data_IF_200337239672
#
_entry.id   IF_200337239672
#
_cell.length_a   1.000
_cell.length_b   1.000
_cell.length_c   1.000
_cell.angle_alpha   90.00
_cell.angle_beta   90.00
_cell.angle_gamma   90.00
#
_symmetry.space_group_name_H-M   'P 1'
#
loop_
_entity.id
_entity.type
_entity.pdbx_description
1 polymer ?
#
# COMPACT_ATOMS: atom_id res chain seq x y z
N UNK A 1 11.75 6.89 -4.70
CA UNK A 1 12.21 6.56 -5.59
C UNK A 1 11.47 5.07 -5.97
N UNK A 2 10.42 4.89 -6.86
CA UNK A 2 9.74 4.09 -7.45
C UNK A 2 9.90 3.74 -8.71
N UNK A 3 10.17 2.22 -8.66
CA UNK A 3 10.37 1.08 -9.84
C UNK A 3 9.03 0.41 -9.93
N UNK A 4 8.41 0.89 -11.09
CA UNK A 4 7.20 -0.03 -11.59
C UNK A 4 7.38 -1.38 -11.84
N UNK A 5 6.72 -2.46 -11.41
CA UNK A 5 6.90 -3.59 -11.61
C UNK A 5 6.09 -3.82 -12.75
N UNK A 6 4.80 -3.03 -13.47
CA UNK A 6 4.03 -3.19 -14.14
C UNK A 6 4.55 -3.91 -16.05
N UNK A 7 5.87 -4.39 -15.43
CA UNK A 7 6.00 -4.89 -16.91
C UNK A 7 5.33 -6.18 -17.68
N UNK A 8 6.01 -7.31 -18.52
CA UNK A 8 4.98 -8.48 -18.50
C UNK A 8 5.91 -9.09 -17.33
N UNK A 9 4.35 -9.71 -17.35
CA UNK A 9 4.32 -11.31 -16.31
C UNK A 9 4.23 -12.51 -17.16
N UNK A 10 4.94 -13.27 -16.90
CA UNK A 10 4.42 -14.81 -17.15
C UNK A 10 3.15 -15.30 -16.50
N UNK A 11 2.13 -15.74 -17.70
CA UNK A 11 1.09 -16.38 -16.58
C UNK A 11 1.15 -18.06 -16.90
N UNK A 12 0.96 -18.94 -15.69
CA UNK A 12 1.63 -20.15 -16.24
C UNK A 12 0.54 -21.33 -15.30
N UNK A 13 -0.22 -21.86 -16.05
CA UNK A 13 -1.06 -22.80 -15.03
C UNK A 13 -0.28 -23.70 -14.25
N UNK A 14 -0.80 -23.85 -12.78
CA UNK A 14 0.00 -24.91 -12.16
C UNK A 14 -0.94 -26.92 -11.83
N UNK A 15 -2.21 -26.32 -12.56
CA UNK A 15 -3.28 -27.22 -12.21
C UNK A 15 -2.86 -28.10 -13.34
N UNK A 16 -4.00 -27.01 -14.65
CA UNK A 16 -3.81 -28.03 -15.98
C UNK A 16 -3.01 -27.23 -16.88
N UNK A 17 -1.89 -27.81 -16.77
CA UNK A 17 -0.54 -27.76 -17.74
C UNK A 17 -1.04 -27.63 -19.29
N UNK A 18 -1.89 -28.15 -19.47
CA UNK A 18 -2.38 -28.32 -21.18
C UNK A 18 -3.22 -26.80 -21.65
N UNK A 19 -3.01 -25.74 -20.68
CA UNK A 19 -3.54 -24.07 -21.31
C UNK A 19 -1.90 -23.41 -21.79
N UNK A 20 -2.03 -22.82 -22.51
CA UNK A 20 -0.90 -22.20 -23.02
C UNK A 20 -0.48 -21.50 -21.79
N UNK A 21 0.95 -20.71 -21.96
CA UNK A 21 1.46 -19.60 -21.42
C UNK A 21 1.29 -18.48 -21.73
N UNK A 22 1.32 -17.22 -21.17
CA UNK A 22 1.43 -16.25 -22.04
C UNK A 22 1.62 -15.21 -20.94
N UNK A 23 1.78 -13.37 -21.64
CA UNK A 23 1.92 -12.73 -20.47
C UNK A 23 1.35 -11.18 -20.11
N UNK A 24 0.83 -11.00 -19.37
CA UNK A 24 0.05 -10.18 -18.98
C UNK A 24 0.96 -9.09 -18.33
N UNK A 25 0.30 -7.63 -18.09
CA UNK A 25 0.65 -6.60 -17.38
C UNK A 25 -0.50 -6.12 -16.79
N UNK A 26 0.27 -5.69 -15.61
CA UNK A 26 -1.03 -5.13 -14.87
C UNK A 26 -1.07 -3.48 -15.08
N UNK A 27 -2.78 -2.99 -14.50
CA UNK A 27 -3.88 -3.50 -13.61
C UNK A 27 -4.35 -4.61 -14.98
N UNK A 28 -4.54 -5.74 -14.83
CA UNK A 28 -5.92 -6.38 -15.32
C UNK A 28 -5.89 -7.96 -14.77
N UNK A 29 -7.15 -7.92 -15.43
CA UNK A 29 -7.27 -9.87 -15.21
C UNK A 29 -6.55 -10.39 -15.78
N UNK A 30 -6.23 -11.65 -15.33
CA UNK A 30 -5.27 -12.68 -15.81
C UNK A 30 -6.49 -13.14 -17.07
N UNK A 31 -7.62 -13.77 -17.19
CA UNK A 31 -8.67 -13.77 -18.50
C UNK A 31 -8.25 -13.14 -19.59
N UNK A 32 -7.44 -11.89 -19.24
CA UNK A 32 -7.19 -11.26 -20.59
C UNK A 32 -6.51 -11.97 -21.60
N UNK A 33 -5.61 -12.84 -21.09
CA UNK A 33 -4.23 -13.58 -21.88
C UNK A 33 -4.70 -14.91 -22.67
N UNK A 34 -5.25 -15.40 -21.50
CA UNK A 34 -6.07 -16.94 -21.46
C UNK A 34 -7.20 -17.12 -22.45
N UNK A 35 -6.78 -18.56 -23.21
CA UNK A 35 -7.53 -18.86 -24.18
C UNK A 35 -9.50 -18.55 -23.99
N UNK A 36 -10.28 -18.17 -25.04
CA UNK A 36 -11.76 -17.58 -24.83
C UNK A 36 -12.69 -18.62 -24.50
N UNK A 37 -11.47 -19.86 -24.83
CA UNK A 37 -12.40 -21.47 -24.25
C UNK A 37 -12.82 -21.56 -22.62
N UNK A 38 -12.12 -21.10 -21.98
CA UNK A 38 -12.00 -21.36 -20.47
C UNK A 38 -13.28 -19.81 -20.05
N UNK A 39 -13.73 -20.19 -19.09
CA UNK A 39 -14.64 -19.63 -18.24
C UNK A 39 -14.00 -18.69 -16.97
N UNK A 40 -14.64 -17.80 -16.57
CA UNK A 40 -13.87 -17.15 -15.20
C UNK A 40 -14.17 -18.30 -14.45
N UNK A 41 -15.22 -19.22 -14.10
CA UNK A 41 -15.25 -19.86 -13.22
C UNK A 41 -14.22 -20.88 -13.29
N UNK A 42 -13.99 -21.83 -14.64
CA UNK A 42 -12.94 -22.28 -14.65
C UNK A 42 -11.75 -21.79 -14.30
N UNK A 43 -11.45 -20.54 -14.67
CA UNK A 43 -10.11 -19.84 -14.50
C UNK A 43 -10.17 -19.83 -12.77
N UNK A 44 -10.83 -19.47 -12.31
CA UNK A 44 -10.63 -19.76 -10.28
C UNK A 44 -10.69 -20.88 -9.83
N UNK A 45 -10.86 -21.98 -10.16
CA UNK A 45 -10.67 -23.36 -10.02
C UNK A 45 -9.41 -23.74 -9.89
N UNK A 46 -8.73 -22.81 -11.24
CA UNK A 46 -7.12 -23.29 -11.38
C UNK A 46 -6.56 -22.32 -10.40
N UNK A 47 -5.08 -23.41 -9.96
CA UNK A 47 -3.75 -22.20 -9.86
C UNK A 47 -3.02 -21.59 -10.44
N UNK A 48 -2.41 -20.73 -10.33
CA UNK A 48 -1.87 -20.00 -11.45
C UNK A 48 -0.27 -19.23 -10.70
N UNK A 49 0.49 -19.35 -11.67
CA UNK A 49 1.98 -18.93 -11.12
C UNK A 49 2.11 -18.16 -12.05
N UNK A 50 2.16 -16.57 -11.63
CA UNK A 50 2.57 -15.05 -12.39
C UNK A 50 4.19 -15.20 -11.99
N UNK A 51 5.22 -15.07 -12.67
CA UNK A 51 6.41 -14.61 -12.80
C UNK A 51 6.74 -13.67 -13.83
N UNK A 52 7.80 -12.57 -12.68
CA UNK A 52 8.47 -11.49 -13.55
C UNK A 52 10.36 -11.39 -12.93
N UNK A 53 10.75 -11.31 -13.96
CA UNK A 53 12.29 -11.25 -13.30
C UNK A 53 12.85 -9.48 -13.40
N UNK A 54 13.31 -8.84 -13.11
CA UNK A 54 14.07 -7.71 -13.04
C UNK A 54 16.15 -7.76 -12.68
N UNK A 55 16.54 -6.95 -13.45
CA UNK A 55 17.74 -6.72 -13.07
C UNK A 55 18.03 -5.83 -12.21
N UNK A 56 18.34 -6.13 -11.00
CA UNK A 56 18.85 -5.71 -9.58
C UNK A 56 20.59 -5.11 -9.92
N UNK A 57 20.88 -4.03 -9.88
CA UNK A 57 21.90 -3.02 -10.00
C UNK A 57 22.69 -2.81 -8.59
N UNK A 58 23.56 -2.12 -8.31
CA UNK A 58 24.72 -1.69 -7.52
C UNK A 58 23.81 -0.72 -7.06
N UNK A 59 23.52 0.34 -7.61
CA UNK A 59 22.46 1.60 -7.27
C UNK A 59 21.22 1.19 -6.63
N UNK A 60 20.73 0.47 -7.24
CA UNK A 60 19.46 -0.46 -6.64
C UNK A 60 19.84 -1.20 -4.99
N UNK A 61 20.74 -1.97 -4.87
CA UNK A 61 21.67 -2.47 -3.76
C UNK A 61 21.94 -1.48 -2.82
N UNK A 62 22.46 -0.09 -3.29
CA UNK A 62 22.70 0.72 -2.13
C UNK A 62 21.82 1.27 -1.22
N UNK A 63 20.48 1.15 -1.65
CA UNK A 63 19.59 1.96 -0.90
C UNK A 63 19.47 0.74 0.75
N UNK A 64 19.13 1.43 1.84
CA UNK A 64 19.59 0.39 2.95
C UNK A 64 17.96 -0.01 3.24
N UNK A 65 16.91 0.15 2.28
CA UNK A 65 15.68 -0.32 2.55
C UNK A 65 15.03 -0.74 1.46
N UNK A 66 14.46 -1.04 0.34
CA UNK A 66 13.09 -1.36 -0.13
C UNK A 66 12.37 -2.72 0.08
N UNK A 67 10.69 -1.44 -0.20
CA UNK A 67 9.90 -2.12 0.02
C UNK A 67 9.26 -2.56 -1.34
N UNK A 68 8.48 -3.89 -1.11
CA UNK A 68 7.76 -4.33 -1.82
C UNK A 68 6.09 -4.18 -2.05
N UNK A 69 5.41 -3.29 -2.68
CA UNK A 69 4.04 -2.53 -2.27
C UNK A 69 3.64 -3.35 -3.51
N UNK A 70 2.44 -4.26 -3.36
CA UNK A 70 0.96 -4.96 -4.11
C UNK A 70 -0.42 -4.36 -3.73
N UNK A 71 -0.88 -4.13 -4.14
CA UNK A 71 -2.39 -3.70 -4.39
C UNK A 71 -3.36 -3.91 -5.13
N UNK A 72 -4.92 -4.11 -4.78
CA UNK A 72 -5.76 -4.73 -5.35
C UNK A 72 -5.50 -6.32 -5.95
N UNK A 73 -5.12 -6.89 -5.50
CA UNK A 73 -5.21 -8.12 -5.21
C UNK A 73 -6.83 -8.68 -5.30
N UNK A 74 -7.84 -8.89 -6.47
CA UNK A 74 -8.84 -10.04 -6.11
C UNK A 74 -8.04 -11.75 -5.83
N UNK A 75 -8.84 -11.85 -4.96
CA UNK A 75 -8.75 -13.72 -4.79
C UNK A 75 -7.50 -13.45 -3.78
N UNK A 76 -7.50 -14.80 -3.21
CA UNK A 76 -5.76 -15.42 -2.55
C UNK A 76 -4.66 -15.38 -3.20
N UNK A 77 -3.78 -14.98 -2.75
CA UNK A 77 -2.44 -15.23 -3.32
C UNK A 77 -1.33 -15.19 -2.82
N UNK A 78 -0.48 -16.06 -3.20
CA UNK A 78 1.04 -16.06 -2.43
C UNK A 78 2.26 -15.21 -2.96
N UNK A 79 2.84 -13.95 -2.48
CA UNK A 79 3.68 -13.16 -2.89
C UNK A 79 5.53 -13.82 -2.46
N UNK A 80 6.05 -14.42 -3.61
CA UNK A 80 7.42 -14.28 -3.34
C UNK A 80 8.47 -13.85 -3.80
N UNK A 81 9.81 -13.71 -3.63
CA UNK A 81 11.01 -13.04 -4.50
C UNK A 81 12.13 -13.96 -4.53
N UNK A 82 12.60 -14.43 -5.35
CA UNK A 82 13.45 -15.69 -5.66
C UNK A 82 13.41 -16.56 -4.78
N UNK A 83 11.66 -16.90 -4.60
CA UNK A 83 11.59 -18.44 -4.19
C UNK A 83 11.21 -18.14 -2.74
N UNK A 84 11.36 -16.52 -1.92
CA UNK A 84 11.30 -16.89 -0.92
C UNK A 84 10.16 -16.56 -0.61
N UNK A 85 9.00 -16.82 0.31
CA UNK A 85 7.56 -16.65 0.69
C UNK A 85 7.39 -14.95 1.24
N UNK A 86 7.18 -13.99 0.95
CA UNK A 86 7.05 -12.39 1.30
C UNK A 86 5.88 -12.02 2.50
N UNK A 87 4.75 -12.46 2.09
CA UNK A 87 3.49 -12.36 2.92
C UNK A 87 2.11 -12.68 1.55
N UNK A 88 1.00 -13.29 1.94
CA UNK A 88 -0.32 -13.93 1.71
C UNK A 88 -1.06 -12.37 1.51
N UNK A 89 -1.88 -11.93 0.01
CA UNK A 89 -2.86 -11.28 -0.27
C UNK A 89 -4.36 -12.29 0.19
N UNK A 90 -4.74 -11.97 1.32
CA UNK A 90 -5.61 -12.74 1.92
C UNK A 90 -7.07 -11.63 1.89
N UNK A 91 -6.98 -10.58 1.42
CA UNK A 91 -7.89 -8.94 1.18
C UNK A 91 -8.14 -8.55 2.98
N UNK A 92 -7.16 -8.75 4.08
CA UNK A 92 -7.40 -8.11 5.46
C UNK A 92 -6.86 -6.64 5.03
N UNK A 93 -6.06 -6.34 3.95
CA UNK A 93 -5.66 -5.03 3.54
C UNK A 93 -6.00 -4.56 2.18
N UNK A 94 -5.87 -3.23 1.59
CA UNK A 94 -6.04 -2.77 0.34
C UNK A 94 -4.81 -3.00 -0.11
N UNK A 95 -3.59 -2.66 0.69
CA UNK A 95 -1.97 -2.68 -0.36
C UNK A 95 -1.66 -3.49 1.28
N UNK A 96 -0.23 -4.21 0.47
CA UNK A 96 0.21 -5.09 1.20
C UNK A 96 2.05 -4.74 0.42
N UNK A 97 2.47 -4.53 1.96
CA UNK A 97 3.85 -4.02 1.95
C UNK A 97 4.87 -4.80 2.49
N UNK A 98 5.98 -4.70 1.98
CA UNK A 98 7.24 -5.22 3.02
C UNK A 98 8.47 -5.06 2.22
N UNK A 99 9.63 -4.97 3.72
CA UNK A 99 10.87 -5.03 3.06
C UNK A 99 11.31 -6.15 2.81
N UNK A 100 11.90 -5.52 1.72
CA UNK A 100 12.52 -6.58 0.80
C UNK A 100 14.15 -6.55 0.63
N UNK A 101 14.64 -5.80 1.16
CA UNK A 101 15.79 -5.47 0.88
C UNK A 101 17.07 -6.55 1.63
N UNK A 102 16.54 -7.36 2.47
CA UNK A 102 17.46 -8.43 2.95
C UNK A 102 17.37 -9.50 1.38
N UNK A 103 16.14 -9.71 0.73
CA UNK A 103 15.98 -10.85 -0.07
C UNK A 103 16.03 -10.38 -1.83
N UNK A 104 16.89 -9.05 -1.96
CA UNK A 104 17.52 -8.91 -3.03
C UNK A 104 19.06 -9.36 -3.17
N UNK A 105 19.21 -9.80 -4.13
CA UNK A 105 20.21 -10.30 -5.26
C UNK A 105 20.95 -8.97 -6.14
N UNK A 106 21.94 -9.03 -6.38
CA UNK A 106 22.70 -8.43 -7.25
C UNK A 106 23.00 -9.14 -8.78
N UNK A 107 21.90 -8.62 -9.67
CA UNK A 107 21.30 -9.58 -11.00
C UNK A 107 20.34 -9.54 -10.69
N UNK A 108 20.15 -10.74 -11.80
CA UNK A 108 18.43 -11.42 -12.12
C UNK A 108 17.95 -11.79 -10.51
N UNK A 109 16.75 -10.80 -10.43
CA UNK A 109 15.75 -11.27 -8.83
C UNK A 109 14.73 -12.03 -10.04
N UNK A 110 13.67 -12.56 -9.23
CA UNK A 110 12.54 -13.13 -9.66
C UNK A 110 11.08 -13.06 -8.62
N UNK A 111 9.86 -12.18 -9.15
CA UNK A 111 9.19 -12.37 -8.30
C UNK A 111 7.96 -12.73 -8.63
N UNK A 112 7.26 -13.34 -7.95
CA UNK A 112 6.30 -14.65 -7.97
C UNK A 112 4.73 -14.04 -7.66
N UNK A 113 3.74 -14.47 -8.21
CA UNK A 113 2.86 -14.19 -7.44
C UNK A 113 2.04 -15.25 -7.63
N UNK A 114 1.17 -16.04 -6.91
CA UNK A 114 1.04 -17.58 -6.81
C UNK A 114 -0.67 -17.76 -6.95
N UNK A 115 -1.78 -16.96 -7.08
CA UNK A 115 -2.99 -17.72 -6.65
C UNK A 115 -3.23 -19.47 -6.76
N UNK A 116 -3.26 -19.34 -5.16
CA UNK A 116 -3.92 -20.73 -4.73
C UNK A 116 -5.36 -20.96 -4.23
N UNK A 117 -5.46 -22.00 -4.13
CA UNK A 117 -6.82 -22.72 -3.52
C UNK A 117 -6.45 -21.97 -2.19
N UNK A 118 -7.27 -21.49 -1.12
CA UNK A 118 -7.14 -21.36 -0.24
C UNK A 118 -7.23 -22.11 0.97
N UNK A 119 -6.29 -22.68 1.56
CA UNK A 119 -6.45 -23.32 2.66
C UNK A 119 -7.49 -23.31 4.06
N UNK A 120 -8.23 -23.79 3.98
CA UNK A 120 -9.07 -23.48 5.33
C UNK A 120 -8.36 -23.21 5.90
N UNK A 121 -8.82 -22.04 6.82
CA UNK A 121 -7.79 -21.56 8.16
C UNK A 121 -8.66 -21.96 9.05
N UNK A 122 -7.65 -22.94 9.91
CA UNK A 122 -7.87 -24.17 11.51
C UNK A 122 -8.02 -22.74 12.06
N UNK A 123 -7.73 -21.51 12.29
CA UNK A 123 -7.55 -20.96 13.43
C UNK A 123 -9.62 -20.27 13.56
N UNK A 124 -9.74 -20.47 14.79
CA UNK A 124 -10.93 -19.72 15.09
C UNK A 124 -10.69 -18.13 14.99
N UNK A 125 -12.21 -17.24 14.94
CA UNK A 125 -12.14 -16.31 14.69
C UNK A 125 -11.93 -15.78 16.25
N UNK A 126 -12.08 -16.06 17.05
CA UNK A 126 -11.24 -15.86 18.38
C UNK A 126 -9.76 -15.52 18.94
N UNK A 127 -9.41 -16.17 17.78
CA UNK A 127 -7.63 -15.62 17.85
C UNK A 127 -7.08 -14.86 17.11
N UNK A 128 -7.96 -13.66 16.66
CA UNK A 128 -7.70 -12.80 15.76
C UNK A 128 -7.76 -12.05 16.61
N UNK A 129 -6.52 -11.07 17.51
CA UNK A 129 -6.60 -9.92 18.24
C UNK A 129 -7.26 -8.55 17.10
N UNK A 130 -7.99 -8.04 16.74
CA UNK A 130 -8.57 -7.13 16.46
C UNK A 130 -7.68 -5.69 16.53
N UNK A 131 -6.98 -5.55 15.65
CA UNK A 131 -6.03 -4.67 15.86
C UNK A 131 -6.56 -2.86 15.71
N UNK A 132 -6.77 -1.64 16.62
CA UNK A 132 -7.40 -0.89 16.14
C UNK A 132 -7.11 -0.07 14.67
N UNK A 133 -8.32 -0.54 13.68
CA UNK A 133 -7.90 -0.39 12.18
C UNK A 133 -8.91 1.02 11.91
N UNK A 134 -8.34 2.38 13.12
CA UNK A 134 -8.43 3.73 13.07
C UNK A 134 -7.34 3.90 11.65
N UNK A 135 -8.65 4.28 10.27
CA UNK A 135 -7.92 5.05 9.15
C UNK A 135 -7.31 4.06 8.68
N UNK A 136 -7.21 3.25 8.19
CA UNK A 136 -7.13 2.23 7.33
C UNK A 136 -7.99 2.28 5.76
N UNK A 137 -7.93 2.27 4.71
CA UNK A 137 -8.57 2.33 3.90
C UNK A 137 -9.15 0.38 3.50
N UNK A 138 -10.45 0.40 4.06
CA UNK A 138 -10.77 -0.91 3.91
C UNK A 138 -10.57 -1.89 2.64
N UNK A 139 -10.24 -2.80 2.25
CA UNK A 139 -10.12 -3.68 1.37
C UNK A 139 -11.48 -3.45 0.49
N UNK A 140 -11.35 -3.22 -1.07
CA UNK A 140 -12.56 -3.05 -1.64
C UNK A 140 -12.60 -4.23 -2.71
N UNK A 141 -13.05 -4.81 -2.82
CA UNK A 141 -13.03 -5.65 -4.25
C UNK A 141 -13.06 -5.04 -5.61
N UNK A 142 -12.13 -5.21 -6.65
CA UNK A 142 -11.99 -4.13 -7.69
C UNK A 142 -13.09 -4.38 -8.61
N UNK A 143 -12.64 -5.92 -9.00
CA UNK A 143 -13.77 -6.94 -10.03
C UNK A 143 -13.92 -8.45 -9.22
N UNK A 144 -14.84 -9.50 -10.04
CA UNK A 144 -14.85 -10.92 -9.58
C UNK A 144 -13.74 -11.84 -10.58
N UNK A 145 -13.46 -11.10 -11.28
CA UNK A 145 -12.25 -12.04 -11.98
C UNK A 145 -10.85 -11.74 -11.24
N UNK A 146 -10.38 -12.81 -11.28
CA UNK A 146 -8.73 -13.10 -10.58
C UNK A 146 -7.97 -12.23 -11.42
N UNK A 147 -7.12 -11.24 -10.79
CA UNK A 147 -6.19 -10.27 -11.09
C UNK A 147 -5.85 -9.38 -10.13
N UNK A 148 -4.52 -8.56 -10.88
CA UNK A 148 -4.17 -7.71 -10.28
C UNK A 148 -4.30 -6.35 -10.79
N UNK A 149 -4.82 -5.02 -9.80
CA UNK A 149 -5.91 -4.19 -10.33
C UNK A 149 -5.37 -2.79 -9.85
N UNK A 150 -3.78 -3.20 -9.22
CA UNK A 150 -2.89 -1.75 -8.82
C UNK A 150 -1.47 -1.96 -9.79
N UNK A 151 -1.04 -1.47 -10.01
CA UNK A 151 0.54 -1.59 -10.43
C UNK A 151 1.39 -1.48 -9.38
N UNK A 152 2.09 -3.07 -9.47
CA UNK A 152 3.14 -3.35 -8.46
C UNK A 152 4.39 -2.61 -8.87
N UNK A 153 4.93 -2.44 -7.77
CA UNK A 153 6.08 -1.31 -7.48
C UNK A 153 7.11 -1.63 -6.48
N UNK A 154 8.38 -1.62 -6.62
CA UNK A 154 9.25 -1.61 -5.78
C UNK A 154 9.55 -0.14 -5.42
N UNK A 155 9.51 0.62 -3.89
CA UNK A 155 9.80 1.52 -2.98
C UNK A 155 11.38 1.78 -2.68
N UNK A 156 12.08 2.32 -3.00
CA UNK A 156 13.47 2.67 -2.59
C UNK A 156 13.66 3.48 -1.70
N UNK A 157 13.98 3.53 -0.31
CA UNK A 157 14.02 4.25 0.86
C UNK A 157 15.70 4.76 0.64
N UNK A 158 15.76 6.02 1.03
CA UNK A 158 17.56 6.24 1.20
C UNK A 158 17.63 6.47 2.16
N UNK A 159 16.79 7.51 2.89
CA UNK A 159 16.99 7.98 4.29
C UNK A 159 15.96 7.62 5.33
N UNK A 160 14.85 8.35 4.66
CA UNK A 160 13.69 7.94 5.59
C UNK A 160 12.76 7.15 5.30
N UNK A 161 12.15 5.96 5.82
CA UNK A 161 10.72 5.41 5.97
C UNK A 161 9.51 6.02 6.97
N UNK A 162 8.50 6.43 5.82
CA UNK A 162 7.16 6.99 6.69
C UNK A 162 6.52 5.63 7.02
N UNK A 163 6.77 5.96 8.47
CA UNK A 163 5.94 4.43 9.29
C UNK A 163 4.36 4.36 9.54
N UNK A 164 3.66 6.06 10.05
CA UNK A 164 2.68 5.93 10.08
C UNK A 164 2.17 7.54 10.11
N UNK A 165 0.98 8.04 9.68
CA UNK A 165 0.51 9.37 10.04
C UNK A 165 -0.61 9.33 10.97
N UNK A 166 -0.29 10.56 11.93
CA UNK A 166 -1.75 10.75 12.86
C UNK A 166 -1.89 12.50 12.77
N UNK A 167 -3.60 12.35 13.08
CA UNK A 167 -4.11 13.62 13.20
C UNK A 167 -4.89 13.90 14.19
N UNK A 168 -4.61 15.33 14.72
CA UNK A 168 -5.44 15.73 15.91
C UNK A 168 -5.77 16.84 16.09
N UNK A 169 -7.73 16.67 16.01
CA UNK A 169 -8.65 17.64 16.11
C UNK A 169 -8.76 18.62 17.18
N UNK A 170 -8.63 19.94 17.37
CA UNK A 170 -8.88 20.68 18.42
C UNK A 170 -9.75 21.77 18.33
N UNK A 171 -10.80 21.37 18.78
CA UNK A 171 -12.07 22.54 18.58
C UNK A 171 -12.37 23.42 19.10
N UNK A 172 -12.28 24.63 19.25
CA UNK A 172 -12.06 25.80 19.38
C UNK A 172 -14.02 26.41 19.96
N UNK A 173 -14.07 26.77 21.10
CA UNK A 173 -15.69 27.00 21.21
C UNK A 173 -16.41 28.62 20.59
N UNK A 174 -15.51 29.20 19.19
CA UNK A 174 -15.55 29.99 18.25
C UNK A 174 -16.27 29.66 16.92
N UNK A 175 -16.02 28.04 17.09
CA UNK A 175 -16.17 27.20 15.31
C UNK A 175 -15.02 26.77 14.87
N UNK A 176 -13.73 27.60 15.20
CA UNK A 176 -12.60 27.16 14.70
C UNK A 176 -12.49 25.83 14.72
N UNK A 177 -11.34 25.49 14.37
CA UNK A 177 -10.50 23.87 14.24
C UNK A 177 -9.18 24.03 13.60
N UNK A 178 -8.36 23.81 15.37
CA UNK A 178 -6.87 23.63 15.23
C UNK A 178 -6.70 22.33 14.65
N UNK A 179 -5.75 21.66 13.61
CA UNK A 179 -5.77 20.25 12.83
C UNK A 179 -3.87 20.18 12.86
N UNK A 180 -3.53 19.23 13.58
CA UNK A 180 -1.99 18.89 14.04
C UNK A 180 -2.44 17.35 13.15
N UNK A 181 -1.06 17.26 12.61
CA UNK A 181 -0.65 16.48 11.57
C UNK A 181 0.61 15.96 12.35
N UNK A 182 0.89 14.55 12.61
CA UNK A 182 2.28 14.00 13.40
C UNK A 182 2.49 12.95 11.84
N UNK A 183 4.12 13.17 11.56
CA UNK A 183 4.70 12.22 10.83
C UNK A 183 5.67 11.36 11.56
N UNK A 184 5.78 9.91 11.50
CA UNK A 184 6.60 8.95 12.53
C UNK A 184 7.32 8.31 11.64
N UNK A 185 8.41 8.03 11.59
CA UNK A 185 9.34 7.90 10.75
C UNK A 185 10.33 7.21 11.32
N UNK A 186 11.19 6.21 10.69
CA UNK A 186 12.27 5.58 10.56
C UNK A 186 13.50 6.28 9.89
N UNK A 187 14.42 6.76 10.46
CA UNK A 187 15.94 7.10 9.85
C UNK A 187 16.90 5.68 9.43
N UNK A 188 17.25 6.01 8.43
CA UNK A 188 18.06 4.49 7.77
C UNK A 188 19.89 5.25 7.70
N UNK A 189 19.67 6.04 7.23
CA UNK A 189 20.91 7.23 7.09
C UNK A 189 20.46 8.09 7.27
N UNK A 190 21.67 8.80 7.52
CA UNK A 190 22.08 10.67 7.19
C UNK A 190 21.81 11.13 6.01
N UNK A 191 20.73 12.30 6.34
CA UNK A 191 20.61 12.82 4.76
C UNK A 191 19.93 14.33 5.20
N UNK A 192 20.15 15.20 4.56
CA UNK A 192 19.07 16.66 4.40
C UNK A 192 18.00 16.13 4.20
N UNK A 193 16.94 16.07 4.66
CA UNK A 193 15.52 15.53 4.36
C UNK A 193 14.24 16.57 4.76
N UNK A 194 13.67 16.79 3.57
CA UNK A 194 12.63 18.06 4.23
C UNK A 194 11.26 16.94 4.29
N UNK A 195 10.28 17.21 4.93
CA UNK A 195 8.82 16.55 4.68
C UNK A 195 7.85 17.47 4.32
N UNK A 196 6.66 17.20 3.26
CA UNK A 196 5.79 18.67 2.84
C UNK A 196 4.44 17.88 3.56
N UNK A 197 3.56 18.70 3.90
CA UNK A 197 1.84 18.43 4.73
C UNK A 197 1.32 19.40 3.62
N UNK A 198 0.58 19.19 3.56
CA UNK A 198 -0.68 19.86 2.21
C UNK A 198 -1.85 19.41 2.69
N UNK A 199 -2.55 20.61 2.83
CA UNK A 199 -3.87 20.45 3.61
C UNK A 199 -4.85 21.61 3.37
N UNK A 200 -5.90 21.52 3.32
CA UNK A 200 -6.85 22.83 2.98
C UNK A 200 -6.84 23.67 1.47
N UNK A 201 -5.70 23.72 0.41
CA UNK A 201 -4.75 24.72 -0.05
C UNK A 201 -3.76 24.84 0.01
N UNK A 202 -3.31 24.61 1.74
CA UNK A 202 -1.81 25.51 2.47
C UNK A 202 -0.71 24.20 2.32
N UNK A 203 0.49 24.35 2.31
CA UNK A 203 1.93 23.21 2.10
C UNK A 203 2.52 23.82 3.46
N UNK A 204 3.00 23.17 4.19
CA UNK A 204 4.29 23.27 5.58
C UNK A 204 5.38 22.27 4.92
N UNK A 205 6.27 22.84 4.92
CA UNK A 205 7.88 22.19 4.44
C UNK A 205 8.18 22.00 5.96
N UNK A 206 8.33 21.03 6.70
CA UNK A 206 9.14 20.80 7.71
C UNK A 206 10.33 20.47 7.31
N UNK A 207 11.75 20.67 7.95
CA UNK A 207 12.64 20.29 8.44
C UNK A 207 12.69 19.32 8.66
N UNK A 208 13.59 18.19 8.90
CA UNK A 208 13.75 16.68 9.52
C UNK A 208 14.88 17.13 10.53
N UNK A 209 14.57 16.50 11.45
CA UNK A 209 16.15 16.06 12.44
C UNK A 209 16.05 14.50 12.47
N UNK A 210 17.49 14.24 11.82
CA UNK A 210 17.79 12.53 11.42
C UNK A 210 17.78 12.41 12.76
N UNK A 211 18.32 12.80 13.99
CA UNK A 211 18.06 12.45 15.42
C UNK A 211 16.59 12.37 15.91
N UNK A 212 15.64 12.77 15.38
CA UNK A 212 13.80 12.70 15.78
C UNK A 212 13.29 11.44 15.28
N UNK A 213 12.41 10.70 15.80
CA UNK A 213 10.99 9.86 14.79
C UNK A 213 10.14 10.56 14.59
N UNK A 214 9.75 11.97 14.67
CA UNK A 214 8.69 12.28 14.43
C UNK A 214 8.82 13.59 14.02
N UNK A 215 8.03 14.24 13.15
CA UNK A 215 8.18 16.29 13.10
C UNK A 215 6.64 16.18 12.73
N UNK A 216 6.04 17.51 12.93
CA UNK A 216 4.09 17.75 12.78
C UNK A 216 4.37 18.99 11.98
N UNK A 217 2.80 19.03 11.53
CA UNK A 217 2.84 20.53 11.43
C UNK A 217 0.73 20.76 11.42
N UNK A 218 1.04 22.10 12.32
CA UNK A 218 -0.54 22.51 12.77
C UNK A 218 -0.86 23.66 11.39
N UNK A 219 -2.16 23.15 11.16
CA UNK A 219 -3.22 24.03 10.59
C UNK A 219 -4.04 24.87 11.23
N UNK A 220 -4.75 25.81 11.18
CA UNK A 220 -5.49 26.63 11.56
C UNK A 220 -6.98 26.43 10.67
N UNK A 221 -8.14 26.18 10.87
CA UNK A 221 -9.08 26.13 10.02
C UNK A 221 -10.44 27.19 10.38
N UNK A 222 -10.74 28.27 10.66
CA UNK A 222 -11.81 29.48 10.75
C UNK A 222 -12.89 28.80 10.85
N UNK A 223 -13.46 28.49 9.59
CA UNK A 223 -14.80 27.55 9.49
C UNK A 223 -14.57 26.47 8.52
N UNK A 224 -14.66 25.12 9.21
CA UNK A 224 -14.27 23.62 9.07
C UNK A 224 -15.32 23.48 8.71
N UNK A 225 -15.20 22.77 7.39
CA UNK A 225 -16.63 21.81 6.78
C UNK A 225 -16.71 20.50 7.66
N UNK A 226 -17.67 20.40 8.21
CA UNK A 226 -17.94 19.33 9.37
C UNK A 226 -18.13 18.18 8.34
N UNK A 227 -17.24 16.54 8.87
CA UNK A 227 -17.70 15.71 8.19
C UNK A 227 -18.48 15.19 9.16
N UNK A 228 -19.85 14.16 8.56
CA UNK A 228 -20.71 13.30 9.55
C UNK A 228 -20.12 12.14 9.74
N UNK A 229 -19.55 11.80 11.10
CA UNK A 229 -18.37 10.25 11.16
C UNK A 229 -19.64 9.32 10.53
N UNK A 230 -20.81 8.93 10.81
CA UNK A 230 -21.54 7.42 10.62
C UNK A 230 -21.65 7.82 8.78
N UNK A 231 -22.00 9.25 8.29
CA UNK A 231 -22.43 8.76 7.30
C UNK A 231 -21.46 10.05 6.08
N UNK A 232 -20.09 9.65 6.16
CA UNK A 232 -18.85 11.01 5.44
C UNK A 232 -19.78 11.18 3.90
N UNK A 233 -20.26 12.18 3.26
CA UNK A 233 -19.64 12.51 2.13
C UNK A 233 -18.23 12.99 1.64
N UNK A 234 -18.19 12.70 0.63
CA UNK A 234 -16.70 12.73 -0.11
C UNK A 234 -16.04 14.28 -0.15
N UNK A 235 -17.72 15.03 -0.42
CA UNK A 235 -17.28 16.71 -0.60
C UNK A 235 -16.99 17.13 0.31
N UNK A 236 -17.25 16.67 1.92
CA UNK A 236 -17.01 17.06 3.07
C UNK A 236 -15.96 16.86 3.97
N UNK A 237 -14.89 16.08 2.89
CA UNK A 237 -13.82 15.62 3.25
C UNK A 237 -12.29 16.67 2.46
N UNK A 238 -11.31 16.38 3.41
CA UNK A 238 -10.22 17.25 2.80
C UNK A 238 -9.22 16.28 2.40
N UNK A 239 -8.68 16.68 1.40
CA UNK A 239 -7.54 16.11 1.27
C UNK A 239 -6.08 16.04 1.78
N UNK A 240 -5.78 15.23 2.72
CA UNK A 240 -4.45 15.33 3.30
C UNK A 240 -3.21 14.84 2.27
N UNK A 241 -2.18 15.28 2.21
CA UNK A 241 -0.77 15.21 1.04
C UNK A 241 0.25 15.05 2.01
N UNK A 242 0.90 14.17 2.31
CA UNK A 242 2.07 13.90 3.16
C UNK A 242 3.22 13.29 2.18
N UNK A 243 4.65 13.73 2.06
CA UNK A 243 5.54 13.57 0.95
C UNK A 243 6.49 13.69 2.44
N UNK A 244 7.09 12.16 2.55
CA UNK A 244 9.09 12.27 3.11
C UNK A 244 9.76 11.75 2.15
N UNK A 245 10.83 12.04 2.16
CA UNK A 245 11.99 11.41 1.50
C UNK A 245 11.55 10.80 0.03
N UNK A 246 10.38 11.12 -1.24
CA UNK A 246 9.97 10.40 -1.78
C UNK A 246 9.02 9.89 -1.83
N UNK A 247 8.38 9.11 -0.66
CA UNK A 247 7.09 8.81 0.13
C UNK A 247 6.30 9.65 -0.33
N UNK A 248 5.10 9.35 -1.09
CA UNK A 248 3.58 10.43 -0.93
C UNK A 248 2.34 9.53 -0.11
N UNK A 249 2.06 10.09 0.66
CA UNK A 249 0.58 9.64 1.35
C UNK A 249 -0.51 10.63 0.91
N UNK A 250 -1.95 9.98 0.92
CA UNK A 250 -3.00 10.73 0.51
C UNK A 250 -3.85 9.85 1.68
N UNK A 251 -4.52 11.14 2.43
CA UNK A 251 -5.88 10.62 3.07
C UNK A 251 -6.93 11.47 3.45
N UNK A 252 -8.06 10.96 3.45
CA UNK A 252 -9.30 11.86 2.56
C UNK A 252 -9.44 12.05 4.27
N UNK A 253 -9.65 12.98 4.57
CA UNK A 253 -9.88 13.56 6.56
C UNK A 253 -11.05 14.21 6.81
N UNK A 254 -11.88 13.95 7.36
CA UNK A 254 -13.42 14.23 8.16
C UNK A 254 -12.98 15.28 9.10
N UNK A 255 -13.66 16.28 8.92
CA UNK A 255 -13.14 17.06 10.51
C UNK A 255 -14.82 17.14 10.78
N UNK A 256 -14.17 16.86 12.35
CA UNK A 256 -15.63 15.88 13.43
C UNK A 256 -15.06 16.12 15.06
N UNK A 257 -15.74 16.73 15.68
CA UNK A 257 -15.93 16.79 17.02
C UNK A 257 -15.85 15.15 17.83
N UNK A 258 -16.33 14.10 16.92
CA UNK A 258 -16.71 12.89 17.33
C UNK A 258 -15.46 12.26 17.48
N UNK A 259 -14.67 12.54 16.00
CA UNK A 259 -13.13 11.87 15.57
C UNK A 259 -12.19 12.89 16.01
N UNK A 260 -11.66 13.35 17.32
CA UNK A 260 -10.68 14.10 17.31
C UNK A 260 -9.25 13.43 17.18
N UNK A 261 -8.95 12.03 17.07
CA UNK A 261 -7.76 11.58 16.67
C UNK A 261 -8.25 10.48 15.57
N UNK A 262 -7.01 10.44 14.82
CA UNK A 262 -6.95 9.21 13.69
C UNK A 262 -5.61 8.90 13.49
N UNK A 263 -5.39 7.32 13.57
CA UNK A 263 -3.83 6.47 13.09
C UNK A 263 -4.39 6.42 11.68
N UNK A 264 -3.12 6.67 11.06
CA UNK A 264 -2.88 6.01 9.18
C UNK A 264 -1.71 5.16 9.80
N UNK A 265 -1.68 3.80 9.64
CA UNK A 265 -0.74 2.69 9.31
C UNK A 265 -0.23 3.01 7.95
N UNK A 266 1.04 2.57 7.71
CA UNK A 266 1.50 2.44 5.94
C UNK A 266 2.26 1.30 5.62
#
# INVERSE_FOLDING_TARGET
MELSLAGLWQVSPLTDLSIPQDDVTFPAPISQVLPDYLSESDIAEQEWHLMHDIEVDEAMMAFPAVDLVLGGVDYHAEVRLNGVALFDCDGTQAEYKKDIRPYLQLGRNRFEILFLEEEEDLLFEEDQLGLCQLGEDAYKKFDNRLGVWKEPYLQFIRHMRLEHVTTEQIWHHGGGCEFLVGLHYKTYSSGLVSASVKFNGMTYHLPIDVRDNRASALFQIEAPIYADSDAPNLEDLYLLEVNLDGQTQRFNVGLSKDMCVTHYPL
#
